data_IF_202855745230
#
_entry.id   IF_202855745230
#
_cell.length_a   1.000
_cell.length_b   1.000
_cell.length_c   1.000
_cell.angle_alpha   90.00
_cell.angle_beta   90.00
_cell.angle_gamma   90.00
#
_symmetry.space_group_name_H-M   'P 1'
#
loop_
_entity.id
_entity.type
_entity.pdbx_description
1 polymer ?
#
# COMPACT_ATOMS: atom_id res chain seq x y z
N UNK A 1 -17.80 -0.62 -13.96
CA UNK A 1 -17.68 -0.88 -13.03
C UNK A 1 -18.45 -0.57 -11.90
N UNK A 2 -19.99 -1.14 -11.70
CA UNK A 2 -20.58 -0.94 -10.90
C UNK A 2 -20.16 -0.94 -9.25
N UNK A 3 -19.71 0.02 -8.40
CA UNK A 3 -19.22 0.17 -6.68
C UNK A 3 -20.15 -0.18 -6.35
N UNK A 4 -21.30 0.17 -6.24
CA UNK A 4 -22.58 0.20 -5.45
C UNK A 4 -23.37 -1.52 -5.73
N UNK A 5 -23.40 -1.81 -6.65
CA UNK A 5 -23.46 -3.35 -6.75
C UNK A 5 -22.25 -4.23 -6.40
N UNK A 6 -21.62 -3.98 -6.05
CA UNK A 6 -20.00 -4.80 -5.44
C UNK A 6 -20.05 -4.85 -4.36
N UNK A 7 -20.15 -3.70 -3.94
CA UNK A 7 -20.27 -3.39 -2.23
C UNK A 7 -21.62 -4.19 -1.46
N UNK A 8 -23.07 -4.60 -2.50
CA UNK A 8 -24.05 -4.70 -1.79
C UNK A 8 -24.41 -6.34 -2.47
N UNK A 9 -23.91 -6.79 -3.18
CA UNK A 9 -23.90 -8.22 -3.77
C UNK A 9 -22.66 -8.51 -3.87
N UNK A 10 -21.60 -9.22 -3.73
CA UNK A 10 -20.45 -9.98 -3.48
C UNK A 10 -20.59 -11.45 -3.87
N UNK A 11 -21.46 -11.54 -4.77
CA UNK A 11 -21.72 -13.30 -4.67
C UNK A 11 -20.01 -13.89 -5.40
N UNK A 12 -19.42 -13.21 -6.02
CA UNK A 12 -18.41 -13.25 -6.96
C UNK A 12 -17.27 -13.42 -5.94
N UNK A 13 -16.90 -12.52 -4.72
CA UNK A 13 -15.92 -12.39 -4.12
C UNK A 13 -14.91 -11.67 -4.70
N UNK A 14 -15.63 -10.61 -5.68
CA UNK A 14 -14.48 -9.80 -6.07
C UNK A 14 -13.88 -8.53 -5.43
N UNK A 15 -14.82 -8.47 -4.34
CA UNK A 15 -13.91 -7.29 -3.22
C UNK A 15 -12.76 -7.39 -2.42
N UNK A 16 -12.71 -8.70 -2.53
CA UNK A 16 -11.22 -9.58 -2.24
C UNK A 16 -10.04 -9.41 -2.91
N UNK A 17 -10.38 -9.12 -4.55
CA UNK A 17 -9.44 -9.01 -5.32
C UNK A 17 -8.91 -7.38 -5.39
N UNK A 18 -7.74 -6.80 -5.60
CA UNK A 18 -7.21 -5.38 -4.90
C UNK A 18 -7.77 -4.41 -6.42
N UNK A 19 -7.77 -5.46 -7.63
CA UNK A 19 -8.49 -4.48 -8.47
C UNK A 19 -9.75 -4.00 -8.05
N UNK A 20 -10.72 -4.37 -7.35
CA UNK A 20 -11.79 -3.84 -7.21
C UNK A 20 -11.85 -2.90 -5.72
N UNK A 21 -10.92 -3.68 -4.50
CA UNK A 21 -11.51 -3.43 -3.44
C UNK A 21 -10.61 -1.72 -3.59
N UNK A 22 -9.67 -1.44 -4.00
CA UNK A 22 -8.97 0.02 -4.29
C UNK A 22 -9.72 0.85 -4.62
N UNK A 23 -10.73 0.90 -5.43
CA UNK A 23 -11.82 2.11 -5.62
C UNK A 23 -12.86 1.76 -4.95
N UNK A 24 -13.41 0.92 -4.36
CA UNK A 24 -13.68 0.53 -3.35
C UNK A 24 -13.82 1.65 -2.18
N UNK A 25 -12.74 0.89 -1.48
CA UNK A 25 -11.89 2.06 -0.25
C UNK A 25 -11.71 3.65 -0.64
N UNK A 26 -11.59 3.55 -1.90
CA UNK A 26 -11.66 5.03 -2.38
C UNK A 26 -12.81 5.82 -1.83
N UNK A 27 -13.61 5.64 -2.88
CA UNK A 27 -14.96 6.03 -2.79
C UNK A 27 -15.83 6.41 -1.67
N UNK A 28 -15.57 4.95 -0.28
CA UNK A 28 -16.24 5.31 0.23
C UNK A 28 -15.61 5.89 1.73
N UNK A 29 -14.26 5.97 1.50
CA UNK A 29 -13.20 6.93 2.41
C UNK A 29 -13.94 8.47 2.26
N UNK A 30 -13.96 8.77 0.54
CA UNK A 30 -14.39 9.86 0.21
C UNK A 30 -16.23 10.27 0.50
N UNK A 31 -16.78 9.35 0.50
CA UNK A 31 -18.10 9.23 1.23
C UNK A 31 -18.51 9.52 2.36
N UNK A 32 -17.42 8.70 3.32
CA UNK A 32 -17.34 9.52 5.04
C UNK A 32 -16.70 10.86 4.95
N UNK A 33 -15.53 10.80 4.16
CA UNK A 33 -15.57 12.44 4.80
C UNK A 33 -16.05 13.54 4.21
N UNK A 34 -16.97 13.65 3.32
CA UNK A 34 -18.19 14.67 2.37
C UNK A 34 -19.29 14.37 3.98
N UNK A 35 -19.38 13.67 5.06
CA UNK A 35 -20.22 14.24 5.93
C UNK A 35 -19.52 14.84 7.27
N UNK A 36 -17.89 15.15 7.10
CA UNK A 36 -17.80 15.71 8.60
C UNK A 36 -18.10 17.49 7.88
N UNK A 37 -18.70 17.79 8.66
CA UNK A 37 -19.16 19.57 8.83
C UNK A 37 -18.22 20.35 8.75
N UNK A 38 -16.92 20.12 9.21
CA UNK A 38 -15.91 21.05 9.57
C UNK A 38 -14.88 20.69 8.61
N UNK A 39 -14.77 20.93 7.35
CA UNK A 39 -13.73 20.62 6.00
C UNK A 39 -12.49 21.58 6.39
N UNK A 40 -12.34 22.12 6.81
CA UNK A 40 -11.15 24.03 7.20
C UNK A 40 -10.30 23.51 8.08
N UNK A 41 -10.72 22.84 8.99
CA UNK A 41 -9.51 22.56 10.02
C UNK A 41 -8.55 21.59 10.20
N UNK A 42 -8.17 21.05 9.29
CA UNK A 42 -7.05 20.31 9.02
C UNK A 42 -5.73 21.00 8.25
N UNK A 43 -4.68 20.38 9.03
CA UNK A 43 -3.16 21.44 8.74
C UNK A 43 -2.23 20.20 7.67
N UNK A 44 -2.86 18.63 7.51
CA UNK A 44 -2.52 17.99 6.75
C UNK A 44 -3.11 16.76 5.96
N UNK A 45 -3.38 15.84 5.30
CA UNK A 45 -3.81 14.79 4.81
C UNK A 45 -3.07 13.89 4.58
N UNK A 46 -2.82 12.38 5.34
CA UNK A 46 -2.46 11.69 4.98
C UNK A 46 -3.38 9.75 5.21
N UNK A 47 -2.88 8.89 4.38
CA UNK A 47 -3.34 8.29 4.48
C UNK A 47 -2.36 6.55 3.71
N UNK A 48 -2.27 5.59 4.26
CA UNK A 48 -1.73 4.53 3.96
C UNK A 48 -2.03 3.62 2.37
N UNK A 49 -0.61 4.01 1.65
CA UNK A 49 -0.82 2.87 0.63
C UNK A 49 -1.83 4.02 -0.60
N UNK A 50 -3.41 2.43 -0.44
CA UNK A 50 -4.44 3.25 -1.04
C UNK A 50 -5.27 4.93 -0.59
N UNK A 51 -5.16 4.66 0.88
CA UNK A 51 -5.19 5.83 1.58
C UNK A 51 -4.56 7.27 0.87
N UNK A 52 -3.46 7.12 0.46
CA UNK A 52 -2.56 8.02 0.26
C UNK A 52 -3.26 9.11 -0.98
N UNK A 53 -4.13 8.37 -2.12
CA UNK A 53 -4.85 8.41 -3.02
C UNK A 53 -6.28 9.05 -2.37
N UNK A 54 -6.91 8.86 -1.82
CA UNK A 54 -7.76 9.92 -1.28
C UNK A 54 -7.44 10.93 -0.29
N UNK A 55 -6.68 10.53 0.24
CA UNK A 55 -6.11 11.90 0.72
C UNK A 55 -5.96 13.25 -0.12
N UNK A 56 -5.22 12.97 -1.52
CA UNK A 56 -5.17 13.56 -2.89
C UNK A 56 -6.21 14.33 -3.22
N UNK A 57 -7.75 13.31 -3.47
CA UNK A 57 -8.84 13.64 -3.85
C UNK A 57 -9.26 14.21 -2.72
N UNK A 58 -9.09 14.40 -1.34
CA UNK A 58 -9.89 14.82 -0.42
C UNK A 58 -9.25 16.20 -0.11
N UNK A 59 -7.78 16.67 -0.51
CA UNK A 59 -7.14 17.93 -0.46
C UNK A 59 -7.68 18.96 -1.98
N UNK A 60 -8.08 18.11 -2.67
CA UNK A 60 -8.05 18.65 -4.18
C UNK A 60 -7.13 18.68 -5.22
N UNK A 61 -5.94 17.87 -4.54
CA UNK A 61 -5.17 17.27 -5.72
C UNK A 61 -5.67 16.56 -6.96
N UNK A 62 -6.21 15.94 -6.82
CA UNK A 62 -6.91 14.66 -7.68
C UNK A 62 -7.91 14.93 -7.81
N UNK A 63 -8.91 14.89 -9.02
CA UNK A 63 -9.93 14.42 -9.14
C UNK A 63 -10.72 13.10 -8.98
N UNK A 64 -11.82 13.38 -8.00
CA UNK A 64 -12.16 12.07 -7.64
C UNK A 64 -12.82 11.00 -8.94
N UNK A 65 -12.87 10.91 -10.43
CA UNK A 65 -13.40 10.59 -11.55
C UNK A 65 -12.16 9.75 -11.79
N UNK A 66 -10.69 10.58 -11.95
CA UNK A 66 -9.20 10.22 -12.75
C UNK A 66 -9.24 9.17 -11.22
N UNK A 67 -8.98 9.87 -10.07
CA UNK A 67 -8.62 8.84 -8.44
C UNK A 67 -9.14 7.38 -8.73
N UNK A 68 -10.44 7.39 -9.20
CA UNK A 68 -11.40 6.17 -9.10
C UNK A 68 -10.83 5.10 -10.56
N UNK A 69 -10.47 5.63 -11.74
CA UNK A 69 -10.34 4.96 -12.41
C UNK A 69 -8.29 4.73 -12.64
N UNK A 70 -7.85 5.68 -12.17
CA UNK A 70 -6.15 5.44 -11.32
C UNK A 70 -6.18 4.28 -10.47
N UNK A 71 -6.89 3.67 -9.48
CA UNK A 71 -6.69 3.07 -8.54
C UNK A 71 -7.11 1.60 -8.83
N UNK A 72 -8.07 1.96 -10.15
CA UNK A 72 -8.49 0.69 -10.64
C UNK A 72 -7.73 0.02 -11.46
N UNK A 73 -7.03 0.97 -11.82
CA UNK A 73 -5.67 0.41 -12.58
C UNK A 73 -4.28 0.01 -12.20
N UNK A 74 -4.02 1.01 -10.91
CA UNK A 74 -2.98 0.26 -10.04
C UNK A 74 -3.57 -0.81 -9.15
N UNK A 75 -4.78 -1.17 -9.09
CA UNK A 75 -4.75 -2.35 -8.77
C UNK A 75 -4.57 -3.54 -9.49
N UNK A 76 -5.57 -3.74 -10.51
CA UNK A 76 -5.05 -4.70 -12.03
C UNK A 76 -3.66 -4.80 -12.23
N UNK A 77 -2.88 -3.90 -12.37
CA UNK A 77 -1.47 -3.85 -12.05
C UNK A 77 -1.17 -4.88 -11.39
N UNK A 78 -1.53 -4.68 -9.82
CA UNK A 78 -0.71 -5.15 -9.09
C UNK A 78 -1.37 -6.62 -8.79
N UNK A 79 -2.37 -6.86 -9.12
CA UNK A 79 -3.53 -7.98 -9.14
C UNK A 79 -2.42 -8.89 -10.09
N UNK A 80 -2.12 -8.62 -11.04
CA UNK A 80 -1.51 -9.77 -12.32
C UNK A 80 0.40 -9.73 -12.17
N UNK A 81 0.83 -8.75 -11.33
CA UNK A 81 2.50 -8.82 -10.82
C UNK A 81 2.57 -9.87 -10.31
N UNK A 82 2.27 -10.95 -9.93
CA UNK A 82 2.63 -12.09 -9.39
C UNK A 82 0.93 -13.40 -9.35
N UNK A 83 2.23 -14.21 -9.74
CA UNK A 83 1.12 -15.60 -9.77
C UNK A 83 0.29 -15.72 -8.67
N UNK A 84 -0.91 -16.08 -8.33
CA UNK A 84 -1.48 -16.77 -6.87
C UNK A 84 -0.84 -17.87 -6.28
N UNK A 85 -0.23 -17.82 -5.22
CA UNK A 85 0.38 -18.16 -3.95
C UNK A 85 2.23 -18.58 -4.47
N UNK A 86 2.37 -17.27 -5.64
CA UNK A 86 3.73 -17.29 -5.50
C UNK A 86 4.47 -16.36 -4.50
N UNK A 87 3.87 -15.22 -4.13
CA UNK A 87 4.19 -14.62 -2.82
C UNK A 87 3.76 -14.81 -1.24
N UNK A 88 3.89 -13.70 -0.23
CA UNK A 88 3.20 -13.77 0.85
C UNK A 88 3.75 -12.76 1.67
N UNK A 89 3.33 -11.89 2.11
CA UNK A 89 2.87 -10.99 3.23
C UNK A 89 3.53 -11.41 4.71
N UNK A 90 4.05 -11.47 5.58
CA UNK A 90 3.89 -11.34 6.92
C UNK A 90 4.31 -9.86 7.93
N UNK A 91 3.62 -10.13 8.85
CA UNK A 91 3.35 -9.57 9.64
C UNK A 91 4.24 -9.85 11.04
N UNK A 92 5.35 -9.33 11.36
CA UNK A 92 6.24 -9.15 12.36
C UNK A 92 6.24 -8.09 13.45
N UNK A 93 5.87 -8.74 14.74
CA UNK A 93 5.37 -7.96 15.71
C UNK A 93 6.31 -8.36 16.99
N UNK A 94 6.84 -7.13 17.56
CA UNK A 94 7.53 -7.04 18.80
C UNK A 94 9.50 -6.89 18.33
N UNK A 95 9.61 -6.60 17.36
CA UNK A 95 10.58 -6.10 16.32
C UNK A 95 10.72 -4.38 15.97
N UNK A 96 11.59 -4.27 16.67
CA UNK A 96 11.61 -2.36 16.28
C UNK A 96 12.50 -2.52 14.57
N UNK A 97 12.23 -1.43 14.28
CA UNK A 97 12.71 -1.07 12.87
C UNK A 97 14.34 -1.72 12.50
N UNK A 98 15.03 -1.14 13.06
CA UNK A 98 16.83 -1.70 13.34
C UNK A 98 16.94 -3.75 12.94
N UNK A 99 15.92 -3.95 14.24
CA UNK A 99 16.12 -5.44 13.98
C UNK A 99 15.69 -5.78 13.24
N UNK A 100 14.37 -5.72 12.48
CA UNK A 100 13.70 -5.91 11.22
C UNK A 100 14.93 -5.61 10.04
N UNK A 101 15.39 -4.53 9.86
CA UNK A 101 16.60 -4.40 8.75
C UNK A 101 17.76 -5.49 8.78
N UNK A 102 17.94 -5.78 10.57
CA UNK A 102 19.13 -6.28 10.85
C UNK A 102 18.51 -8.14 10.04
N UNK A 103 17.92 -8.49 10.34
CA UNK A 103 17.35 -9.40 9.94
C UNK A 103 16.63 -9.72 8.21
N UNK A 104 16.21 -8.37 7.54
CA UNK A 104 16.24 -8.69 6.28
C UNK A 104 18.30 -8.74 5.43
N UNK A 105 19.01 -8.27 6.02
CA UNK A 105 20.70 -7.79 6.34
C UNK A 105 20.93 -9.49 6.19
N UNK A 106 20.37 -10.56 7.35
CA UNK A 106 20.78 -11.93 7.51
C UNK A 106 20.26 -12.55 6.55
N UNK A 107 18.70 -12.55 6.08
CA UNK A 107 18.55 -13.09 4.75
C UNK A 107 18.84 -12.74 3.67
N UNK A 108 19.09 -11.62 3.24
CA UNK A 108 19.57 -11.46 2.11
C UNK A 108 21.50 -12.16 1.65
N UNK A 109 22.21 -12.01 3.09
CA UNK A 109 23.23 -12.93 3.14
C UNK A 109 23.30 -14.71 2.59
N UNK A 110 22.01 -14.95 2.76
CA UNK A 110 21.50 -16.79 2.50
C UNK A 110 21.20 -16.64 1.29
N UNK A 111 20.86 -15.71 0.28
CA UNK A 111 20.54 -15.58 -0.96
C UNK A 111 18.90 -15.44 -0.90
N UNK A 112 18.25 -15.23 0.30
CA UNK A 112 17.22 -14.80 0.61
C UNK A 112 15.81 -13.70 0.28
N UNK A 113 15.89 -13.21 -0.87
CA UNK A 113 15.39 -11.76 -1.36
C UNK A 113 14.10 -11.49 -0.21
N UNK A 114 13.64 -10.57 0.61
CA UNK A 114 12.58 -9.74 1.75
C UNK A 114 12.52 -8.37 1.45
N UNK A 115 11.85 -8.20 1.41
CA UNK A 115 11.35 -6.44 2.04
C UNK A 115 10.55 -5.91 2.89
N UNK A 116 11.00 -4.80 3.86
CA UNK A 116 10.05 -4.42 4.37
C UNK A 116 9.10 -3.54 3.91
N UNK A 117 7.56 -4.16 3.73
CA UNK A 117 6.78 -3.32 2.54
C UNK A 117 6.35 -2.49 3.53
N UNK A 118 5.60 -2.53 4.54
CA UNK A 118 5.42 -1.52 5.76
C UNK A 118 5.99 -1.75 7.10
N UNK A 119 6.44 -0.13 7.65
CA UNK A 119 6.99 0.11 8.56
C UNK A 119 5.76 0.41 9.89
N UNK A 120 5.02 -0.17 10.47
CA UNK A 120 3.22 0.38 10.49
C UNK A 120 3.72 0.76 11.48
N UNK A 121 4.41 0.27 12.52
CA UNK A 121 4.39 1.29 13.76
C UNK A 121 5.74 0.56 14.89
N UNK A 122 6.07 1.49 15.65
CA UNK A 122 7.36 0.87 16.41
C UNK A 122 7.00 -0.71 16.87
N UNK A 123 8.22 -1.20 16.69
CA UNK A 123 7.55 -3.05 17.07
C UNK A 123 6.39 -3.54 16.22
N UNK A 124 6.05 -2.86 15.30
CA UNK A 124 5.26 -3.65 14.05
C UNK A 124 5.78 -3.47 12.58
N UNK A 125 6.59 -4.28 11.78
CA UNK A 125 6.73 -4.22 10.74
C UNK A 125 5.59 -5.21 9.46
N UNK A 126 5.71 -5.33 8.28
CA UNK A 126 5.24 -6.15 7.51
C UNK A 126 6.12 -6.65 6.40
N UNK A 127 6.67 -7.93 6.08
CA UNK A 127 7.88 -8.23 4.99
C UNK A 127 6.76 -8.51 4.01
N UNK A 128 6.82 -8.64 2.65
CA UNK A 128 6.64 -9.08 1.92
C UNK A 128 7.99 -9.68 0.80
N UNK A 129 7.82 -10.26 0.09
CA UNK A 129 8.31 -11.46 -0.88
C UNK A 129 7.64 -12.68 -1.42
N UNK A 130 8.66 -13.70 -2.33
CA UNK A 130 8.26 -14.81 -3.11
C UNK A 130 7.92 -15.54 -1.57
N UNK A 131 7.29 -16.63 -1.95
CA UNK A 131 6.60 -17.22 -0.77
C UNK A 131 7.86 -18.20 -0.51
N UNK A 132 8.31 -18.72 -0.65
CA UNK A 132 9.83 -19.67 -0.86
C UNK A 132 10.63 -18.81 0.66
N UNK A 133 10.46 -17.30 0.14
CA UNK A 133 11.61 -16.70 0.91
C UNK A 133 10.76 -15.66 1.94
N UNK A 134 9.31 -15.52 2.23
CA UNK A 134 9.01 -15.44 3.45
C UNK A 134 8.68 -16.60 4.76
N UNK A 135 8.29 -18.06 3.59
CA UNK A 135 8.70 -19.21 4.66
C UNK A 135 10.12 -19.37 5.44
N UNK A 136 11.15 -19.15 4.66
CA UNK A 136 12.48 -19.55 5.35
C UNK A 136 13.00 -18.67 6.42
N UNK A 137 12.08 -17.27 6.09
CA UNK A 137 12.32 -16.15 6.67
C UNK A 137 11.38 -16.18 8.49
N UNK A 138 10.16 -16.78 8.25
CA UNK A 138 9.42 -17.01 9.12
C UNK A 138 10.26 -18.20 10.30
N UNK A 139 10.90 -19.36 9.41
CA UNK A 139 11.34 -20.57 9.80
C UNK A 139 12.66 -19.67 10.76
N UNK A 140 13.16 -18.93 10.03
CA UNK A 140 14.20 -18.53 11.06
C UNK A 140 13.82 -17.26 12.22
N UNK A 141 12.72 -16.45 12.36
CA UNK A 141 12.68 -16.38 13.29
C UNK A 141 11.84 -16.93 14.41
N UNK A 142 11.06 -18.04 13.82
CA UNK A 142 11.10 -18.98 14.75
C UNK A 142 12.15 -19.79 15.90
N UNK A 143 12.98 -20.08 14.90
CA UNK A 143 14.22 -20.56 15.60
C UNK A 143 14.88 -19.72 16.34
N UNK A 144 14.92 -18.71 16.38
CA UNK A 144 15.45 -17.79 17.39
C UNK A 144 15.19 -17.98 18.95
N UNK A 145 13.51 -18.68 18.85
CA UNK A 145 13.38 -18.36 20.53
C UNK A 145 13.00 -17.05 21.06
N UNK A 146 13.01 -15.79 19.91
CA UNK A 146 12.15 -14.82 20.68
C UNK A 146 11.13 -14.68 21.32
N UNK A 147 11.12 -14.36 22.64
CA UNK A 147 9.44 -14.97 23.25
C UNK A 147 8.40 -13.40 22.89
N UNK A 148 8.91 -12.31 22.69
CA UNK A 148 8.37 -11.09 22.39
C UNK A 148 7.64 -10.89 21.04
N UNK A 149 8.52 -11.97 19.80
CA UNK A 149 8.27 -12.17 18.83
C UNK A 149 7.14 -12.73 17.83
N UNK A 150 6.01 -12.38 17.47
CA UNK A 150 4.84 -12.96 16.68
C UNK A 150 4.91 -12.55 15.34
N UNK A 151 4.52 -13.62 14.66
CA UNK A 151 4.42 -13.88 13.06
C UNK A 151 3.00 -14.00 12.53
N UNK A 152 2.87 -13.64 11.83
CA UNK A 152 0.79 -13.68 11.13
C UNK A 152 0.80 -13.35 9.89
N UNK A 153 1.09 -14.35 8.87
CA UNK A 153 0.60 -14.08 7.59
C UNK A 153 -0.57 -12.68 7.49
N UNK A 154 -0.37 -12.41 6.17
CA UNK A 154 -1.61 -11.53 5.84
C UNK A 154 -2.52 -12.15 4.81
N UNK A 155 -3.97 -11.91 4.86
CA UNK A 155 -4.42 -12.49 4.29
C UNK A 155 -4.55 -11.93 2.34
N UNK A 156 -3.69 -11.79 2.16
CA UNK A 156 -4.40 -10.84 0.73
C UNK A 156 -4.13 -11.32 -0.34
N UNK A 157 -4.72 -10.71 -1.49
CA UNK A 157 -4.22 -11.54 -3.11
C UNK A 157 -3.25 -11.11 -3.94
N UNK A 158 -1.99 -10.19 -3.27
CA UNK A 158 -0.86 -9.83 -3.88
C UNK A 158 0.04 -9.56 -2.89
N UNK A 159 1.45 -9.53 -2.91
CA UNK A 159 2.35 -8.60 -2.41
C UNK A 159 2.53 -6.37 -2.79
N UNK A 160 2.11 -6.36 -1.47
CA UNK A 160 2.43 -4.87 -1.54
C UNK A 160 3.44 -4.17 -1.17
N UNK A 161 4.15 -3.21 -2.22
CA UNK A 161 5.39 -2.22 -1.61
C UNK A 161 6.44 -3.27 -1.44
N UNK A 162 6.94 -4.18 -2.66
CA UNK A 162 8.00 -4.92 -2.68
C UNK A 162 8.63 -4.87 -3.93
N UNK A 163 10.18 -5.68 -4.40
CA UNK A 163 10.28 -5.94 -5.52
C UNK A 163 9.58 -6.57 -6.79
N UNK A 164 8.49 -7.47 -6.11
CA UNK A 164 7.76 -7.93 -7.18
C UNK A 164 6.79 -7.37 -7.81
N UNK A 165 6.67 -5.98 -7.64
CA UNK A 165 5.85 -4.95 -8.23
C UNK A 165 6.17 -3.87 -9.11
N UNK A 166 7.68 -3.88 -9.55
CA UNK A 166 8.67 -3.25 -10.18
C UNK A 166 7.98 -3.01 -12.04
N UNK A 167 7.26 -3.78 -12.23
CA UNK A 167 6.88 -3.95 -13.48
C UNK A 167 5.29 -2.76 -13.26
N UNK A 168 4.67 -3.29 -12.50
CA UNK A 168 3.82 -2.60 -12.21
C UNK A 168 3.88 -0.85 -11.41
N UNK A 169 4.86 -0.79 -10.97
CA UNK A 169 5.30 0.59 -10.95
C UNK A 169 5.68 1.22 -12.37
N UNK A 170 6.72 0.08 -13.18
CA UNK A 170 6.82 1.35 -13.93
C UNK A 170 5.62 1.30 -15.37
N UNK A 171 4.17 0.92 -15.13
CA UNK A 171 3.51 0.81 -15.56
C UNK A 171 2.34 1.93 -15.13
N UNK A 172 2.41 2.14 -14.04
CA UNK A 172 1.48 3.02 -13.17
C UNK A 172 2.38 4.41 -12.93
N UNK A 173 3.52 4.71 -13.82
CA UNK A 173 4.21 6.13 -13.93
C UNK A 173 3.96 6.44 -14.76
N UNK A 174 3.37 5.82 -15.94
CA UNK A 174 3.08 6.06 -17.23
C UNK A 174 1.75 6.54 -17.34
N UNK A 175 0.76 6.23 -16.15
CA UNK A 175 -0.60 6.26 -15.98
C UNK A 175 -0.82 7.63 -15.03
N UNK A 176 0.29 8.13 -14.39
CA UNK A 176 0.34 9.14 -13.40
C UNK A 176 0.90 10.34 -14.56
N UNK A 177 1.20 10.29 -15.63
CA UNK A 177 1.57 11.41 -16.37
C UNK A 177 0.48 12.04 -17.16
N UNK A 178 -0.96 10.65 -17.53
CA UNK A 178 -1.90 11.08 -18.21
C UNK A 178 -2.26 12.00 -17.37
N UNK A 179 -2.52 12.40 -16.12
CA UNK A 179 -3.66 12.28 -15.43
C UNK A 179 -2.95 14.27 -14.32
N UNK A 180 -3.91 14.75 -14.60
CA UNK A 180 -4.03 16.49 -14.45
C UNK A 180 -3.76 16.65 -12.88
N UNK A 181 -3.13 16.51 -12.30
CA UNK A 181 -2.86 17.30 -10.19
C UNK A 181 -2.89 18.62 -10.25
N UNK A 182 -3.59 19.11 -9.20
CA UNK A 182 -3.77 20.25 -9.19
C UNK A 182 -3.21 20.80 -7.41
N UNK A 183 -2.83 21.97 -7.37
CA UNK A 183 -2.51 22.56 -5.59
C UNK A 183 -3.56 21.85 -4.56
N UNK A 184 -2.40 21.00 -3.48
CA UNK A 184 -3.45 20.84 -2.89
C UNK A 184 -3.81 21.46 -1.77
N UNK A 185 -5.31 21.47 -1.20
CA UNK A 185 -5.56 22.97 -0.20
C UNK A 185 -4.49 22.70 1.06
N UNK A 186 -3.58 21.34 1.66
CA UNK A 186 -2.82 21.48 2.61
C UNK A 186 -2.08 20.02 1.95
N UNK A 187 -1.03 20.42 2.69
CA UNK A 187 0.15 18.98 2.31
C UNK A 187 -0.10 17.77 2.49
N UNK A 188 -0.03 17.04 1.92
CA UNK A 188 -0.29 15.70 1.69
C UNK A 188 0.93 15.02 2.46
N UNK A 189 1.02 14.14 3.45
CA UNK A 189 2.39 13.21 3.90
C UNK A 189 2.39 11.86 3.23
N UNK A 190 3.48 11.86 2.25
CA UNK A 190 3.80 10.86 1.86
C UNK A 190 4.26 9.29 2.70
N UNK A 191 4.10 8.35 2.00
CA UNK A 191 4.02 7.45 2.55
C UNK A 191 5.41 6.41 2.28
N UNK A 192 6.24 7.46 1.25
CA UNK A 192 7.80 7.53 0.79
C UNK A 192 8.43 7.84 1.67
N UNK A 193 8.32 9.17 2.25
CA UNK A 193 9.14 9.81 2.58
C UNK A 193 8.88 9.63 3.99
N UNK A 194 7.56 9.76 4.89
CA UNK A 194 6.75 10.17 5.78
C UNK A 194 6.99 11.83 6.01
N UNK A 195 7.06 12.67 5.09
CA UNK A 195 7.28 14.27 5.07
C UNK A 195 5.70 14.53 4.23
N UNK A 196 5.38 16.05 5.00
CA UNK A 196 4.68 16.45 4.11
C UNK A 196 5.45 17.73 3.03
N UNK A 197 4.30 17.65 1.55
CA UNK A 197 4.40 18.17 0.47
C UNK A 197 3.39 18.51 -0.12
N UNK A 198 3.35 19.85 -0.99
CA UNK A 198 2.58 20.27 -1.66
C UNK A 198 2.77 20.89 -3.11
N UNK A 199 4.31 20.29 -3.44
CA UNK A 199 4.65 20.31 -4.39
C UNK A 199 4.22 19.02 -5.27
N UNK A 200 3.76 19.19 -6.67
CA UNK A 200 3.05 18.36 -7.22
C UNK A 200 4.19 17.39 -7.92
N UNK A 201 5.32 17.61 -8.73
CA UNK A 201 6.02 16.61 -8.88
C UNK A 201 6.80 15.74 -7.74
N UNK A 202 6.72 16.77 -6.62
CA UNK A 202 7.55 15.32 -5.57
C UNK A 202 6.36 14.46 -5.45
N UNK A 203 4.91 14.74 -5.33
CA UNK A 203 4.17 13.74 -5.40
C UNK A 203 3.93 12.66 -6.08
N UNK A 204 3.75 12.93 -7.34
CA UNK A 204 4.20 12.45 -8.53
C UNK A 204 5.20 10.79 -8.35
N UNK A 205 6.37 11.71 -8.22
CA UNK A 205 7.61 11.17 -7.90
C UNK A 205 7.46 9.90 -6.89
N UNK A 206 6.81 10.57 -5.50
CA UNK A 206 6.62 9.60 -4.07
C UNK A 206 5.76 8.94 -4.45
N UNK A 207 4.58 8.55 -5.18
CA UNK A 207 3.45 8.00 -5.23
C UNK A 207 4.42 6.53 -6.32
N UNK A 208 5.10 7.48 -7.29
CA UNK A 208 5.73 5.99 -8.43
C UNK A 208 6.79 5.06 -7.21
N UNK A 209 7.05 5.94 -6.04
CA UNK A 209 8.07 5.01 -5.24
C UNK A 209 7.76 4.18 -4.10
N UNK A 210 6.16 4.92 -4.08
CA UNK A 210 5.49 3.98 -2.71
C UNK A 210 5.71 2.39 -2.78
#
# INVERSE_FOLDING_TARGET
IDLVELVTDDSNNLIDLTEYSQPIILASSIAFAEHFTDKTNYNFCAGLSLGEYSALVYSGCLDFLDAIKLVHIRGKLMQNSVAPGEAKMLVVMGMNHDDIQSLIKELSADGCTVNLSTDTADGMGVLAGETVNIEKCKTLLESKELRRVKTQYVNMSVPSHCYLLKDAQEKLASELEKIEFKDPRVPIVSNFTALPTSDIDEIKDNLINQ
#
